data_IF_653018434874
#
_entry.id   IF_653018434874
#
_cell.length_a   1.000
_cell.length_b   1.000
_cell.length_c   1.000
_cell.angle_alpha   90.00
_cell.angle_beta   90.00
_cell.angle_gamma   90.00
#
_symmetry.space_group_name_H-M   'P 1'
#
loop_
_entity.id
_entity.type
_entity.pdbx_description
1 polymer ?
#
# COMPACT_ATOMS: atom_id res chain seq x y z
N UNK A 1 -18.50 -19.28 11.26
CA UNK A 1 -18.92 -18.70 9.91
C UNK A 1 -19.78 -17.38 10.27
N UNK A 2 -20.51 -17.25 11.34
CA UNK A 2 -21.37 -16.00 11.69
C UNK A 2 -20.48 -14.36 11.62
N UNK A 3 -19.46 -14.46 12.18
CA UNK A 3 -18.08 -13.21 12.82
C UNK A 3 -17.72 -12.71 11.29
N UNK A 4 -16.91 -13.50 10.55
CA UNK A 4 -16.44 -13.32 8.95
C UNK A 4 -17.20 -12.18 8.07
N UNK A 5 -19.00 -12.84 8.15
CA UNK A 5 -19.48 -11.64 7.65
C UNK A 5 -20.44 -10.57 8.23
N UNK A 6 -20.18 -10.29 9.24
CA UNK A 6 -20.47 -9.13 10.51
C UNK A 6 -19.26 -8.15 9.67
N UNK A 7 -18.12 -8.49 10.47
CA UNK A 7 -16.56 -7.84 9.85
C UNK A 7 -16.93 -7.55 8.29
N UNK A 8 -17.01 -8.16 7.44
CA UNK A 8 -16.76 -7.84 5.77
C UNK A 8 -17.76 -6.48 5.94
N UNK A 9 -19.32 -6.91 6.49
CA UNK A 9 -20.56 -5.65 6.10
C UNK A 9 -19.80 -4.44 6.70
N UNK A 10 -19.42 -4.49 7.95
CA UNK A 10 -18.33 -3.58 8.86
C UNK A 10 -17.43 -2.90 8.09
N UNK A 11 -16.54 -3.77 7.49
CA UNK A 11 -14.97 -2.77 6.85
C UNK A 11 -15.31 -2.06 5.25
N UNK A 12 -16.48 -2.90 4.66
CA UNK A 12 -16.39 -1.55 3.68
C UNK A 12 -16.98 -0.77 3.34
N UNK A 13 -18.10 -0.30 4.53
CA UNK A 13 -18.68 0.88 4.72
C UNK A 13 -17.93 1.69 5.32
N UNK A 14 -17.01 1.36 6.19
CA UNK A 14 -15.85 1.93 7.23
C UNK A 14 -14.40 2.57 5.80
N UNK A 15 -14.21 1.84 5.01
CA UNK A 15 -13.23 1.85 4.44
C UNK A 15 -13.84 3.05 2.93
N UNK A 16 -15.11 2.67 1.92
CA UNK A 16 -15.75 3.95 1.60
C UNK A 16 -16.09 4.64 2.17
N UNK A 17 -16.61 4.74 3.42
CA UNK A 17 -17.00 5.90 3.93
C UNK A 17 -15.65 7.17 4.45
N UNK A 18 -14.53 6.42 5.60
CA UNK A 18 -13.28 7.09 5.65
C UNK A 18 -12.84 7.82 4.09
N UNK A 19 -12.81 7.35 3.12
CA UNK A 19 -12.38 7.35 1.87
C UNK A 19 -12.80 8.45 0.97
N UNK A 20 -14.49 8.54 1.11
CA UNK A 20 -15.47 9.44 0.82
C UNK A 20 -15.25 10.90 1.39
N UNK A 21 -14.97 10.58 2.83
CA UNK A 21 -15.11 11.67 3.58
C UNK A 21 -13.60 13.03 3.61
N UNK A 22 -11.86 11.80 3.64
CA UNK A 22 -10.85 12.62 2.78
C UNK A 22 -11.34 12.59 1.46
N UNK A 23 -11.75 12.26 0.77
CA UNK A 23 -12.01 13.63 -0.67
C UNK A 23 -12.96 14.29 -0.79
N UNK A 24 -13.83 13.96 0.25
CA UNK A 24 -15.07 15.21 0.54
C UNK A 24 -14.21 16.46 1.36
N UNK A 25 -12.97 16.00 2.06
CA UNK A 25 -12.20 17.19 2.94
C UNK A 25 -11.34 17.91 1.60
N UNK A 26 -10.71 17.09 1.12
CA UNK A 26 -10.23 17.74 -0.18
C UNK A 26 -10.33 18.48 -0.90
N UNK A 27 -11.35 18.33 -1.24
CA UNK A 27 -12.48 18.91 -2.17
C UNK A 27 -12.88 20.23 -1.44
N UNK A 28 -13.17 20.33 -0.21
CA UNK A 28 -13.61 21.46 0.35
C UNK A 28 -12.03 22.08 0.79
N UNK A 29 -11.01 21.91 1.02
CA UNK A 29 -9.81 22.15 1.36
C UNK A 29 -9.02 21.81 0.38
N UNK A 30 -9.00 22.13 -1.02
CA UNK A 30 -7.80 21.46 -1.29
C UNK A 30 -6.41 22.19 -0.92
N UNK A 31 -4.95 21.33 -1.18
CA UNK A 31 -3.95 21.94 -0.74
C UNK A 31 -3.37 22.49 -2.10
N UNK A 32 -4.24 22.92 -3.10
CA UNK A 32 -3.42 23.32 -4.40
C UNK A 32 -4.95 23.92 -5.01
N UNK A 33 -5.29 24.85 -4.84
CA UNK A 33 -6.49 25.73 -5.01
C UNK A 33 -6.53 25.82 -6.82
N UNK A 34 -5.37 26.40 -7.37
CA UNK A 34 -4.83 26.61 -8.72
C UNK A 34 -3.90 24.93 -9.48
N UNK A 35 -4.48 24.06 -9.96
CA UNK A 35 -3.78 23.35 -10.76
C UNK A 35 -3.34 23.37 -12.03
N UNK A 36 -2.39 22.58 -12.00
CA UNK A 36 -1.08 22.54 -13.03
C UNK A 36 -1.75 21.88 -14.28
N UNK A 37 -2.29 20.82 -14.34
CA UNK A 37 -2.99 20.02 -15.05
C UNK A 37 -4.22 19.84 -14.41
N UNK A 38 -5.30 19.56 -16.09
CA UNK A 38 -6.68 19.18 -15.78
C UNK A 38 -7.17 18.18 -14.73
N UNK A 39 -7.26 18.31 -13.82
CA UNK A 39 -7.77 17.11 -12.79
C UNK A 39 -8.14 15.83 -13.39
N UNK A 40 -9.43 16.08 -14.35
CA UNK A 40 -9.86 15.00 -14.67
C UNK A 40 -8.79 13.84 -16.06
N UNK A 41 -8.34 14.56 -16.54
CA UNK A 41 -7.04 13.76 -17.18
C UNK A 41 -5.86 13.53 -16.35
N UNK A 42 -5.56 13.96 -14.97
CA UNK A 42 -4.67 13.86 -14.31
C UNK A 42 -5.22 12.61 -13.14
N UNK A 43 -6.67 12.69 -12.76
CA UNK A 43 -7.15 11.27 -12.24
C UNK A 43 -7.18 10.36 -13.12
N UNK A 44 -7.18 10.63 -14.63
CA UNK A 44 -7.56 9.19 -15.40
C UNK A 44 -6.35 8.46 -15.25
N UNK A 45 -4.94 9.44 -15.85
CA UNK A 45 -3.81 8.89 -15.79
C UNK A 45 -3.47 7.97 -14.88
N UNK A 46 -3.44 8.25 -13.40
CA UNK A 46 -3.23 7.77 -11.79
C UNK A 46 -4.10 6.76 -11.90
N UNK A 47 -5.33 6.54 -11.99
CA UNK A 47 -6.23 5.75 -12.53
C UNK A 47 -5.47 4.26 -13.28
N UNK A 48 -4.78 4.87 -14.33
CA UNK A 48 -4.77 3.94 -15.22
C UNK A 48 -3.48 3.11 -15.38
N UNK A 49 -2.38 4.04 -14.29
CA UNK A 49 -1.45 4.04 -14.01
C UNK A 49 -1.38 2.79 -12.28
N UNK A 50 -2.24 2.95 -11.99
CA UNK A 50 -3.06 2.08 -10.58
C UNK A 50 -3.53 1.06 -11.04
N UNK A 51 -4.33 1.08 -12.36
CA UNK A 51 -4.68 -0.63 -12.54
C UNK A 51 -3.61 -1.17 -13.25
N UNK A 52 -2.38 -0.82 -13.76
CA UNK A 52 -1.26 -1.80 -14.38
C UNK A 52 -0.56 -2.06 -12.33
N UNK A 53 -0.49 -1.04 -12.14
CA UNK A 53 0.12 -1.15 -10.45
C UNK A 53 -0.86 -2.82 -9.86
N UNK A 54 -2.14 -2.68 -10.06
CA UNK A 54 -2.45 -3.81 -9.34
C UNK A 54 -2.85 -5.09 -9.81
N UNK A 55 -2.20 -5.08 -11.10
CA UNK A 55 -1.09 -6.19 -12.01
C UNK A 55 -0.19 -6.98 -11.35
N UNK A 56 0.65 -6.15 -11.13
CA UNK A 56 1.48 -6.47 -10.35
C UNK A 56 1.65 -7.45 -8.81
N UNK A 57 0.58 -5.95 -8.05
CA UNK A 57 -0.06 -6.71 -6.43
C UNK A 57 -0.57 -8.31 -6.89
N UNK A 58 -1.52 -8.49 -7.61
CA UNK A 58 -2.65 -9.42 -7.79
C UNK A 58 -1.41 -10.88 -8.42
N UNK A 59 -0.42 -10.78 -9.34
CA UNK A 59 0.19 -11.42 -10.15
C UNK A 59 0.92 -11.84 -9.28
N UNK A 60 1.93 -11.03 -8.70
CA UNK A 60 3.61 -11.28 -7.75
C UNK A 60 2.80 -11.20 -6.46
N UNK A 61 3.10 -9.96 -5.72
CA UNK A 61 3.00 -9.70 -4.35
C UNK A 61 1.87 -10.60 -4.21
N UNK A 62 0.67 -10.71 -4.05
CA UNK A 62 -0.44 -12.00 -3.62
C UNK A 62 -0.02 -13.42 -3.40
N UNK A 63 0.25 -13.81 -4.55
CA UNK A 63 0.79 -15.02 -4.36
C UNK A 63 2.38 -15.70 -3.54
N UNK A 64 3.08 -14.75 -3.92
CA UNK A 64 4.61 -14.67 -2.85
C UNK A 64 3.95 -14.43 -1.57
N UNK A 65 3.23 -13.63 -0.94
CA UNK A 65 2.98 -13.03 0.80
C UNK A 65 2.54 -14.45 0.78
N UNK A 66 1.16 -15.57 -0.06
CA UNK A 66 0.34 -16.20 0.73
C UNK A 66 1.09 -17.45 0.76
N UNK A 67 2.18 -17.62 -0.24
CA UNK A 67 2.94 -18.78 0.23
C UNK A 67 4.37 -18.88 0.82
N UNK A 68 5.17 -17.45 1.12
CA UNK A 68 5.63 -17.44 2.28
C UNK A 68 5.27 -17.00 3.64
N UNK A 69 3.51 -16.71 3.81
CA UNK A 69 3.07 -16.93 5.00
C UNK A 69 2.88 -18.30 5.59
N UNK A 70 2.44 -18.86 4.35
CA UNK A 70 2.18 -20.97 4.95
C UNK A 70 3.56 -21.36 5.06
N UNK A 71 4.51 -21.05 4.46
CA UNK A 71 5.70 -21.76 4.76
C UNK A 71 6.46 -21.27 6.00
N UNK A 72 5.96 -19.57 6.59
CA UNK A 72 6.47 -19.15 7.50
C UNK A 72 5.43 -20.37 9.17
N UNK A 73 4.33 -20.43 8.37
CA UNK A 73 3.45 -21.01 9.58
C UNK A 73 3.63 -22.34 9.50
N UNK A 74 4.06 -22.90 8.71
CA UNK A 74 4.09 -24.65 8.96
C UNK A 74 5.87 -24.89 9.24
N UNK A 75 6.66 -24.12 8.88
CA UNK A 75 8.03 -24.53 9.51
C UNK A 75 8.53 -23.17 10.98
N UNK A 76 7.53 -22.79 11.27
CA UNK A 76 7.63 -21.66 12.37
C UNK A 76 8.90 -21.04 12.13
N UNK A 77 8.83 -20.58 10.65
CA UNK A 77 10.01 -19.68 10.61
C UNK A 77 10.34 -18.35 10.96
N UNK A 78 11.48 -17.54 10.87
CA UNK A 78 11.42 -16.14 11.45
C UNK A 78 11.37 -15.66 12.58
N UNK A 79 11.57 -14.33 13.41
CA UNK A 79 11.71 -13.78 14.13
C UNK A 79 10.49 -14.42 15.22
N UNK A 80 9.67 -13.39 14.76
CA UNK A 80 8.00 -13.80 15.99
C UNK A 80 7.74 -15.13 16.00
N UNK A 81 7.75 -15.93 14.97
CA UNK A 81 7.54 -17.54 15.27
C UNK A 81 8.41 -18.36 16.41
N UNK A 82 9.84 -17.81 16.19
CA UNK A 82 10.43 -18.70 17.82
C UNK A 82 10.26 -17.67 19.04
N UNK A 83 9.87 -17.03 19.22
CA UNK A 83 9.76 -16.22 20.48
C UNK A 83 8.66 -16.46 21.32
N UNK A 84 7.33 -17.64 20.67
CA UNK A 84 6.68 -18.15 21.72
C UNK A 84 5.86 -16.98 22.01
N UNK A 85 5.41 -15.58 21.44
CA UNK A 85 5.04 -14.43 22.19
C UNK A 85 3.21 -14.62 22.54
N UNK A 86 2.53 -14.13 23.53
CA UNK A 86 0.95 -14.15 23.52
C UNK A 86 0.82 -13.29 22.30
N UNK A 87 -0.54 -13.96 21.81
CA UNK A 87 -1.05 -13.35 20.64
C UNK A 87 -1.25 -11.92 20.39
N UNK A 88 -1.49 -11.04 21.53
CA UNK A 88 -1.37 -9.94 21.15
C UNK A 88 -0.37 -8.75 20.91
N UNK A 89 1.05 -9.53 21.55
CA UNK A 89 2.32 -9.08 21.75
C UNK A 89 2.89 -9.23 20.24
N UNK A 90 2.54 -10.57 19.96
CA UNK A 90 3.03 -10.78 18.05
C UNK A 90 2.53 -10.16 17.44
N UNK A 91 0.88 -9.96 17.43
CA UNK A 91 0.80 -9.19 16.47
C UNK A 91 0.95 -7.51 16.67
N UNK A 92 1.35 -6.62 17.85
CA UNK A 92 1.92 -5.45 18.04
C UNK A 92 3.17 -5.20 17.17
N UNK A 93 4.23 -6.23 17.44
CA UNK A 93 5.26 -6.64 17.07
C UNK A 93 5.35 -6.88 15.67
N UNK A 94 4.52 -7.36 15.14
CA UNK A 94 4.27 -7.76 13.71
C UNK A 94 4.31 -6.25 13.03
N UNK A 95 3.24 -5.40 13.44
CA UNK A 95 2.61 -3.66 13.02
C UNK A 95 4.01 -3.13 13.25
N UNK A 96 4.70 -3.36 14.33
CA UNK A 96 5.87 -2.34 14.22
C UNK A 96 7.08 -2.74 13.28
N UNK A 97 7.29 -3.67 13.33
CA UNK A 97 8.37 -4.62 12.29
C UNK A 97 8.11 -4.30 11.19
N UNK A 98 6.48 -4.74 10.56
CA UNK A 98 6.21 -4.23 9.02
C UNK A 98 6.09 -3.05 8.47
N UNK A 99 6.37 -1.84 9.37
CA UNK A 99 5.93 -0.48 9.65
C UNK A 99 7.44 0.24 9.25
N UNK A 100 8.70 -0.64 10.34
CA UNK A 100 10.20 -0.59 9.72
C UNK A 100 10.00 -1.30 8.70
N UNK A 101 10.13 -2.34 8.57
CA UNK A 101 10.47 -2.53 6.88
C UNK A 101 9.69 -1.80 5.78
N UNK A 102 8.86 -1.17 5.71
CA UNK A 102 8.29 -0.57 4.98
C UNK A 102 8.96 1.15 4.75
N UNK A 103 9.19 1.59 6.30
CA UNK A 103 10.17 2.65 6.13
C UNK A 103 11.59 2.38 5.65
N UNK A 104 12.14 1.40 5.73
CA UNK A 104 13.51 0.88 4.71
C UNK A 104 13.15 1.22 3.34
N UNK A 105 12.49 -0.04 2.81
CA UNK A 105 11.65 -0.10 1.83
C UNK A 105 11.91 1.58 0.92
N UNK A 106 11.29 2.56 2.05
CA UNK A 106 10.67 3.58 1.15
C UNK A 106 11.96 4.59 0.82
N UNK A 107 13.00 4.71 2.65
CA UNK A 107 14.30 4.99 2.52
C UNK A 107 14.83 4.75 1.14
N UNK A 108 15.24 3.37 0.84
CA UNK A 108 16.00 2.47 -0.42
C UNK A 108 15.59 2.97 -1.40
N UNK A 109 13.96 3.43 -2.07
CA UNK A 109 13.82 3.96 -3.04
C UNK A 109 13.81 5.12 -3.23
N UNK A 110 13.98 6.06 -2.38
CA UNK A 110 15.04 7.49 -2.38
C UNK A 110 16.09 7.57 -2.64
N UNK A 111 17.24 6.39 -1.90
CA UNK A 111 18.43 6.27 -2.30
C UNK A 111 19.01 5.54 -3.15
N UNK A 112 18.76 4.96 -3.55
CA UNK A 112 19.21 3.64 -4.33
C UNK A 112 18.85 4.24 -5.81
N UNK A 113 19.69 4.93 -6.59
CA UNK A 113 19.38 5.35 -8.12
C UNK A 113 18.26 4.31 -9.08
N UNK A 114 18.63 3.13 -8.83
CA UNK A 114 18.04 1.71 -9.96
C UNK A 114 16.84 1.93 -9.13
N UNK A 115 16.24 1.70 -7.88
CA UNK A 115 15.06 1.74 -7.10
C UNK A 115 14.13 3.15 -7.77
N UNK A 116 15.05 4.23 -7.09
CA UNK A 116 14.29 5.37 -7.68
C UNK A 116 14.07 5.54 -9.03
N UNK A 117 14.50 5.13 -9.87
CA UNK A 117 13.53 5.15 -11.36
C UNK A 117 12.02 4.51 -11.34
N UNK A 118 11.96 3.89 -10.52
CA UNK A 118 10.73 3.01 -10.72
C UNK A 118 9.64 4.18 -9.40
N UNK A 119 10.45 4.31 -8.34
CA UNK A 119 9.79 5.33 -7.06
C UNK A 119 9.36 6.92 -7.67
N UNK A 120 10.27 7.33 -8.65
CA UNK A 120 9.95 8.61 -8.93
C UNK A 120 8.80 8.81 -10.01
N UNK A 121 8.02 7.44 -9.95
CA UNK A 121 6.68 7.81 -10.73
C UNK A 121 5.77 8.31 -9.99
N UNK A 122 6.08 7.81 -8.79
CA UNK A 122 5.01 8.15 -7.29
C UNK A 122 5.41 10.11 -7.48
N UNK A 123 6.51 10.25 -7.24
CA UNK A 123 7.05 11.99 -6.50
C UNK A 123 6.51 12.95 -7.85
N UNK A 124 6.65 12.47 -9.39
CA UNK A 124 6.37 13.67 -10.79
C UNK A 124 4.70 14.29 -10.66
N UNK A 125 3.90 14.07 -9.53
CA UNK A 125 2.60 14.32 -9.37
C UNK A 125 2.62 15.90 -9.08
N UNK A 126 2.56 16.98 -10.12
CA UNK A 126 2.63 18.47 -9.55
C UNK A 126 1.57 18.97 -8.96
N UNK A 127 0.38 18.59 -8.51
CA UNK A 127 -0.64 18.43 -8.04
C UNK A 127 -1.05 18.28 -6.45
N UNK A 128 -0.73 16.81 -6.40
CA UNK A 128 -0.55 16.47 -5.00
C UNK A 128 -1.92 16.36 -4.27
N UNK A 129 -2.96 15.03 -4.58
CA UNK A 129 -4.00 14.76 -4.36
C UNK A 129 -4.07 13.73 -4.15
N UNK A 130 -5.56 12.90 -3.89
CA UNK A 130 -5.97 11.32 -3.12
C UNK A 130 -5.54 10.29 -4.13
N UNK A 131 -5.50 10.98 -5.93
CA UNK A 131 -5.15 9.93 -6.58
C UNK A 131 -3.71 9.83 -7.29
N UNK A 132 -3.09 10.45 -6.64
CA UNK A 132 -1.18 10.36 -6.25
C UNK A 132 -0.94 9.39 -5.58
N UNK A 133 -2.05 8.98 -4.40
CA UNK A 133 -1.73 7.87 -3.52
C UNK A 133 -2.07 6.71 -4.20
N UNK A 134 -2.06 6.58 -5.73
CA UNK A 134 -2.90 5.28 -6.35
C UNK A 134 -1.15 5.46 -6.96
N UNK A 135 -0.66 6.16 -7.51
CA UNK A 135 0.38 6.17 -8.60
C UNK A 135 1.62 5.81 -8.36
N UNK A 136 1.40 4.19 -8.03
CA UNK A 136 2.96 3.97 -8.15
C UNK A 136 3.35 2.74 -9.34
N UNK A 137 4.61 2.79 -10.06
CA UNK A 137 4.93 1.95 -10.70
C UNK A 137 4.62 0.66 -10.49
N UNK A 138 4.48 -0.71 -11.99
CA UNK A 138 4.04 -1.74 -11.63
C UNK A 138 5.72 -2.49 -10.93
N UNK A 139 6.62 -1.80 -11.17
CA UNK A 139 8.32 -2.59 -10.78
C UNK A 139 8.64 -2.33 -9.84
N UNK A 140 7.85 -1.12 -8.92
CA UNK A 140 8.17 -0.73 -7.94
C UNK A 140 7.45 -1.57 -6.69
N UNK A 141 6.30 -2.10 -6.82
CA UNK A 141 5.25 -3.11 -6.25
C UNK A 141 6.04 -4.28 -6.79
N UNK A 142 6.55 -4.98 -7.87
CA UNK A 142 7.25 -6.08 -7.88
C UNK A 142 8.47 -6.29 -7.35
N UNK A 143 9.08 -5.39 -6.65
CA UNK A 143 10.49 -5.36 -6.34
C UNK A 143 10.30 -4.66 -4.53
N UNK A 144 9.06 -4.23 -4.10
CA UNK A 144 8.78 -4.43 -2.75
C UNK A 144 8.42 -5.66 -1.74
N UNK A 145 7.59 -6.78 -2.76
CA UNK A 145 8.08 -8.38 -2.42
C UNK A 145 8.51 -8.41 -1.23
N UNK A 146 10.04 -8.60 -1.16
CA UNK A 146 10.75 -8.77 -0.27
C UNK A 146 10.44 -8.04 1.41
N UNK A 147 10.22 -6.90 1.18
CA UNK A 147 10.20 -5.85 2.06
C UNK A 147 8.45 -6.16 2.96
#
# INVERSE_FOLDING_TARGET
MKSQNLLTWLRAPLIIGAFGVLLWLERRRPLRRHAIEPKFKREARNLAVAAVGAGALLLIERPAILLLAQFVEAHRWGLLKRLRLPSWLEVALAIVLLDYTLYVWHYLTHRVPFLWRFHVAHHVDLDLDASTALRFHFGELALSVPW
#
